data_IF_045636943755
#
_entry.id   IF_045636943755
#
_cell.length_a   1.000
_cell.length_b   1.000
_cell.length_c   1.000
_cell.angle_alpha   90.00
_cell.angle_beta   90.00
_cell.angle_gamma   90.00
#
_symmetry.space_group_name_H-M   'P 1'
#
loop_
_entity.id
_entity.type
_entity.pdbx_description
1 polymer ?
#
# COMPACT_ATOMS: atom_id res chain seq x y z
N UNK A 1 -12.03 29.30 -14.74
CA UNK A 1 -11.96 27.40 -14.09
C UNK A 1 -13.30 26.99 -14.27
N UNK A 2 -14.33 27.20 -14.84
CA UNK A 2 -15.11 26.02 -15.18
C UNK A 2 -14.63 25.31 -16.66
N UNK A 3 -14.34 25.96 -17.78
CA UNK A 3 -13.78 25.16 -18.71
C UNK A 3 -12.81 24.52 -18.58
N UNK A 4 -12.03 24.32 -17.50
CA UNK A 4 -10.80 23.65 -17.39
C UNK A 4 -11.36 21.87 -16.72
N UNK A 5 -12.40 22.36 -16.00
CA UNK A 5 -13.09 20.90 -15.09
C UNK A 5 -13.86 20.29 -16.53
N UNK A 6 -14.51 20.86 -16.97
CA UNK A 6 -15.29 20.40 -18.00
C UNK A 6 -14.58 19.70 -19.14
N UNK A 7 -13.71 20.04 -19.38
CA UNK A 7 -12.30 19.22 -20.75
C UNK A 7 -11.81 18.03 -19.78
N UNK A 8 -11.52 18.19 -18.42
CA UNK A 8 -10.93 17.23 -18.13
C UNK A 8 -11.87 15.94 -17.50
N UNK A 9 -13.25 16.19 -17.21
CA UNK A 9 -14.53 15.19 -17.52
C UNK A 9 -14.41 14.67 -18.82
N UNK A 10 -15.16 15.62 -19.58
CA UNK A 10 -14.98 15.25 -21.16
C UNK A 10 -13.86 14.03 -21.73
N UNK A 11 -12.67 14.18 -20.85
CA UNK A 11 -11.47 13.55 -21.10
C UNK A 11 -11.17 12.32 -20.59
N UNK A 12 -11.83 12.31 -19.25
CA UNK A 12 -12.16 11.18 -18.02
C UNK A 12 -13.05 10.60 -19.11
N UNK A 13 -14.25 11.15 -19.55
CA UNK A 13 -15.49 10.55 -19.56
C UNK A 13 -15.10 9.17 -21.44
N UNK A 14 -14.28 10.42 -21.79
CA UNK A 14 -13.75 9.90 -23.15
C UNK A 14 -13.10 8.53 -23.01
N UNK A 15 -12.28 8.40 -22.34
CA UNK A 15 -10.82 7.27 -21.62
C UNK A 15 -11.68 5.86 -20.62
N UNK A 16 -12.96 5.93 -20.14
CA UNK A 16 -13.70 5.20 -20.18
C UNK A 16 -13.09 3.84 -20.07
N UNK A 17 -12.82 3.41 -21.49
CA UNK A 17 -12.54 1.81 -21.50
C UNK A 17 -11.03 1.95 -20.76
N UNK A 18 -10.13 2.45 -20.91
CA UNK A 18 -9.20 1.95 -19.93
C UNK A 18 -9.39 2.00 -18.60
N UNK A 19 -10.08 2.55 -18.11
CA UNK A 19 -10.28 2.06 -16.63
C UNK A 19 -10.86 0.91 -16.53
N UNK A 20 -11.90 0.40 -17.93
CA UNK A 20 -12.20 -1.07 -17.89
C UNK A 20 -11.04 -2.29 -17.91
N UNK A 21 -10.18 -1.49 -18.74
CA UNK A 21 -9.26 -2.40 -19.44
C UNK A 21 -8.29 -2.62 -18.04
N UNK A 22 -7.53 -1.59 -17.60
CA UNK A 22 -6.92 -1.78 -16.33
C UNK A 22 -7.84 -2.45 -15.58
N UNK A 23 -8.72 -2.41 -14.86
CA UNK A 23 -9.57 -2.95 -13.54
C UNK A 23 -9.66 -4.64 -14.05
N UNK A 24 -9.68 -4.97 -15.88
CA UNK A 24 -9.59 -6.55 -15.88
C UNK A 24 -8.25 -6.94 -15.60
N UNK A 25 -6.69 -6.53 -16.33
CA UNK A 25 -5.92 -6.21 -16.00
C UNK A 25 -5.59 -6.94 -14.30
N UNK A 26 -5.90 -5.96 -13.56
CA UNK A 26 -5.68 -6.21 -11.92
C UNK A 26 -6.68 -7.25 -11.61
N UNK A 27 -7.50 -7.41 -11.48
CA UNK A 27 -8.32 -9.01 -11.43
C UNK A 27 -6.93 -9.70 -12.22
N UNK A 28 -7.09 -9.90 -13.15
CA UNK A 28 -6.10 -11.18 -13.98
C UNK A 28 -4.68 -11.39 -13.09
N UNK A 29 -4.26 -10.11 -12.59
CA UNK A 29 -2.78 -10.40 -11.66
C UNK A 29 -3.21 -10.55 -10.59
N UNK A 30 -4.01 -10.29 -9.94
CA UNK A 30 -4.60 -10.65 -8.38
C UNK A 30 -4.98 -12.07 -8.32
N UNK A 31 -5.85 -12.49 -9.38
CA UNK A 31 -5.28 -14.48 -9.37
C UNK A 31 -4.53 -14.34 -9.56
N UNK A 32 -3.60 -14.29 -10.37
CA UNK A 32 -2.50 -15.04 -11.20
C UNK A 32 -1.10 -14.46 -9.53
N UNK A 33 -1.74 -14.21 -8.68
CA UNK A 33 -0.80 -13.81 -7.56
C UNK A 33 -1.04 -14.73 -6.44
N UNK A 34 -2.52 -15.22 -6.56
CA UNK A 34 -3.61 -16.43 -5.40
C UNK A 34 -2.52 -17.60 -5.86
N UNK A 35 -2.62 -17.86 -7.49
CA UNK A 35 -2.27 -18.76 -8.15
C UNK A 35 -1.17 -19.48 -7.94
N UNK A 36 0.41 -18.12 -7.46
CA UNK A 36 1.58 -18.39 -7.27
C UNK A 36 2.14 -17.95 -6.17
N UNK A 37 1.75 -18.32 -4.88
CA UNK A 37 2.23 -17.57 -4.18
C UNK A 37 3.64 -16.73 -3.79
N UNK A 38 4.41 -18.56 -4.41
CA UNK A 38 5.73 -18.17 -3.46
C UNK A 38 6.94 -16.82 -4.33
N UNK A 39 6.29 -17.33 -5.98
CA UNK A 39 6.90 -16.05 -6.61
C UNK A 39 6.05 -15.27 -6.82
N UNK A 40 4.76 -14.38 -6.31
CA UNK A 40 4.24 -13.10 -6.07
C UNK A 40 5.11 -12.73 -4.64
N UNK A 41 5.22 -13.28 -3.79
CA UNK A 41 5.88 -13.17 -2.45
C UNK A 41 7.68 -12.50 -2.98
N UNK A 42 8.20 -13.82 -3.61
CA UNK A 42 9.49 -12.87 -3.96
C UNK A 42 9.65 -11.97 -4.85
N UNK A 43 8.23 -11.21 -6.00
CA UNK A 43 8.76 -10.46 -6.49
C UNK A 43 8.61 -9.25 -5.26
N UNK A 44 7.51 -9.18 -4.32
CA UNK A 44 7.52 -8.39 -3.49
C UNK A 44 8.88 -8.26 -3.09
N UNK A 45 9.24 -9.32 -2.37
CA UNK A 45 11.15 -9.33 -1.65
C UNK A 45 11.60 -8.02 -2.57
N UNK A 46 12.04 -8.84 -3.70
CA UNK A 46 12.97 -7.91 -4.86
C UNK A 46 12.65 -6.34 -4.63
N UNK A 47 11.56 -6.36 -5.01
CA UNK A 47 10.83 -4.73 -4.88
C UNK A 47 10.84 -4.33 -3.56
N UNK A 48 10.39 -4.58 -3.06
CA UNK A 48 10.78 -4.12 -1.44
C UNK A 48 12.18 -3.97 -1.50
N UNK A 49 13.11 -4.59 -1.80
CA UNK A 49 14.45 -4.18 -1.42
C UNK A 49 15.28 -3.19 -2.57
N UNK A 50 14.67 -3.52 -3.79
CA UNK A 50 15.04 -2.13 -4.61
C UNK A 50 14.23 -0.92 -4.15
N UNK A 51 13.13 -0.41 -3.69
CA UNK A 51 13.01 0.45 -2.83
C UNK A 51 13.39 1.20 -2.09
N UNK A 52 14.10 0.26 -1.08
CA UNK A 52 14.81 0.26 0.04
C UNK A 52 16.09 0.97 -0.93
N UNK A 53 16.81 0.46 -1.41
CA UNK A 53 17.83 0.86 -2.16
C UNK A 53 17.76 2.00 -2.16
N UNK A 54 16.89 2.73 -3.60
CA UNK A 54 16.43 3.54 -4.08
C UNK A 54 15.89 4.80 -3.11
N UNK A 55 15.23 4.78 -1.63
CA UNK A 55 14.97 5.30 -0.79
C UNK A 55 16.08 5.92 0.06
N UNK A 56 17.06 5.16 0.44
CA UNK A 56 18.58 5.09 0.55
C UNK A 56 19.62 5.91 -0.03
N UNK A 57 19.13 5.54 -1.28
CA UNK A 57 20.29 6.48 -2.73
C UNK A 57 19.54 7.75 -2.28
N UNK A 58 18.15 8.30 -2.33
CA UNK A 58 17.80 9.70 -2.22
C UNK A 58 17.92 9.92 -1.07
N UNK A 59 17.84 9.81 -0.22
CA UNK A 59 18.65 9.97 1.32
C UNK A 59 19.74 10.46 1.65
N UNK A 60 20.71 9.49 0.94
CA UNK A 60 22.35 10.13 1.11
C UNK A 60 21.82 11.43 0.11
N UNK A 61 21.91 11.58 -1.36
CA UNK A 61 21.89 12.70 -2.07
C UNK A 61 20.94 13.49 -1.88
N UNK A 62 19.47 13.54 -0.75
CA UNK A 62 18.76 14.81 -0.17
C UNK A 62 20.15 15.68 0.70
N UNK A 63 20.62 14.61 1.65
CA UNK A 63 21.34 15.01 2.62
C UNK A 63 22.92 15.76 2.49
N UNK A 64 23.20 15.42 1.32
CA UNK A 64 24.24 16.03 1.45
C UNK A 64 24.17 17.45 0.25
N UNK A 65 23.29 17.09 -0.66
CA UNK A 65 22.39 18.36 -1.80
C UNK A 65 22.42 19.57 -0.60
N UNK A 66 21.65 19.52 0.65
CA UNK A 66 20.85 19.65 1.53
C UNK A 66 21.91 20.64 3.03
N UNK A 67 22.91 20.06 3.02
CA UNK A 67 23.88 20.17 4.53
C UNK A 67 23.98 21.11 4.77
N UNK A 68 24.08 22.55 4.12
CA UNK A 68 23.97 23.70 4.62
C UNK A 68 23.37 24.44 5.08
N UNK A 69 21.29 23.71 4.69
CA UNK A 69 20.38 24.21 4.81
C UNK A 69 19.68 23.54 5.62
N UNK A 70 19.74 22.10 6.15
CA UNK A 70 19.23 21.57 7.34
C UNK A 70 20.04 21.36 8.57
N UNK A 71 19.42 21.81 9.82
CA UNK A 71 19.48 20.70 11.07
C UNK A 71 19.80 19.90 10.93
N UNK A 72 20.91 18.82 11.16
CA UNK A 72 20.99 17.56 11.45
C UNK A 72 20.91 16.44 10.26
N UNK A 73 21.47 17.37 9.15
CA UNK A 73 21.65 16.56 7.77
C UNK A 73 22.67 15.33 7.96
N UNK A 74 23.71 15.56 9.22
CA UNK A 74 24.17 14.30 9.33
C UNK A 74 23.65 13.06 9.57
N UNK A 75 22.80 13.20 10.73
CA UNK A 75 21.88 12.39 11.07
C UNK A 75 20.66 11.40 9.68
N UNK A 76 20.59 12.36 9.35
CA UNK A 76 19.68 11.84 7.71
C UNK A 76 20.79 11.52 6.96
N UNK A 77 21.83 11.90 6.80
CA UNK A 77 22.80 10.61 6.18
C UNK A 77 23.21 9.47 6.66
N UNK A 78 23.50 9.37 7.86
CA UNK A 78 23.62 8.17 8.62
C UNK A 78 22.36 7.45 8.33
N UNK A 79 20.93 7.90 8.31
CA UNK A 79 20.42 6.91 7.80
C UNK A 79 20.17 6.59 6.78
N UNK A 80 20.22 7.24 5.61
CA UNK A 80 20.26 7.15 4.09
C UNK A 80 21.27 6.04 3.54
N UNK A 81 22.98 6.14 4.07
CA UNK A 81 23.50 4.88 4.07
C UNK A 81 23.20 3.83 4.62
N UNK A 82 22.55 3.55 6.00
CA UNK A 82 22.08 2.73 6.65
C UNK A 82 20.82 2.17 5.77
N UNK A 83 19.88 2.68 5.05
CA UNK A 83 19.08 2.04 4.27
C UNK A 83 19.57 1.85 3.26
N UNK A 84 20.48 2.40 2.17
CA UNK A 84 21.27 1.79 1.52
C UNK A 84 22.09 0.64 1.46
N UNK A 85 22.79 0.41 2.15
CA UNK A 85 23.29 -0.64 2.89
C UNK A 85 22.43 -1.89 3.11
N UNK A 86 21.79 -2.03 3.46
CA UNK A 86 20.51 -2.75 4.21
C UNK A 86 19.79 -2.90 2.43
N UNK A 87 19.37 -2.06 1.89
CA UNK A 87 18.37 -2.28 0.65
C UNK A 87 19.60 -3.22 -0.31
N UNK A 88 20.78 -2.71 -0.72
CA UNK A 88 21.84 -3.57 -1.57
C UNK A 88 21.91 -5.10 -0.67
N UNK A 89 22.48 -5.17 0.50
CA UNK A 89 22.39 -6.51 1.24
C UNK A 89 21.11 -7.45 1.02
N UNK A 90 19.96 -7.03 0.72
CA UNK A 90 18.48 -7.68 0.75
C UNK A 90 19.00 -7.98 -0.57
N UNK A 91 19.20 -6.82 -1.60
CA UNK A 91 18.81 -7.11 -3.01
C UNK A 91 19.73 -8.57 -3.36
N UNK A 92 21.24 -8.41 -2.72
CA UNK A 92 21.87 -9.48 -2.81
C UNK A 92 21.81 -10.71 -2.38
N UNK A 93 20.98 -10.79 -1.34
CA UNK A 93 20.31 -12.03 -0.40
C UNK A 93 18.78 -11.77 -0.25
N UNK A 94 18.16 -12.47 -1.44
CA UNK A 94 16.79 -12.80 -1.47
C UNK A 94 16.14 -13.35 -0.34
N UNK A 95 16.89 -14.50 0.08
CA UNK A 95 15.86 -15.79 0.84
C UNK A 95 16.00 -14.75 2.17
N UNK A 96 17.05 -13.84 2.63
CA UNK A 96 16.67 -13.34 3.59
C UNK A 96 15.70 -12.00 4.27
N UNK A 97 15.36 -11.21 2.62
CA UNK A 97 14.71 -10.71 2.45
C UNK A 97 12.97 -11.31 2.70
N UNK A 98 13.00 -12.66 1.87
CA UNK A 98 11.21 -13.19 2.40
C UNK A 98 11.55 -13.60 4.09
N UNK A 99 12.62 -13.80 4.69
CA UNK A 99 12.03 -13.76 6.04
C UNK A 99 12.12 -12.87 7.18
N UNK A 100 12.54 -11.56 6.69
CA UNK A 100 12.38 -10.24 6.89
C UNK A 100 11.51 -8.91 6.95
N UNK A 101 10.67 -9.28 5.83
CA UNK A 101 9.54 -8.85 5.67
C UNK A 101 7.88 -9.37 6.38
N UNK A 102 7.82 -10.38 6.86
CA UNK A 102 7.10 -10.67 7.78
C UNK A 102 7.54 -10.29 9.01
N UNK A 103 8.56 -10.17 9.14
CA UNK A 103 9.13 -9.34 10.59
C UNK A 103 8.65 -8.19 11.17
N UNK A 104 8.84 -7.31 9.78
CA UNK A 104 8.57 -5.97 9.25
C UNK A 104 7.05 -5.62 9.26
N UNK A 105 6.21 -6.40 9.07
CA UNK A 105 5.09 -6.51 9.35
C UNK A 105 4.53 -7.01 10.56
N UNK A 106 5.03 -7.74 11.31
CA UNK A 106 4.84 -8.00 12.67
C UNK A 106 5.30 -6.83 13.78
N UNK A 107 6.07 -6.07 13.28
CA UNK A 107 6.50 -4.84 14.08
C UNK A 107 5.42 -3.87 13.94
N UNK A 108 5.24 -3.81 12.28
CA UNK A 108 3.90 -2.42 12.07
C UNK A 108 2.62 -3.18 12.76
N UNK A 109 2.52 -4.10 12.92
CA UNK A 109 0.98 -4.51 13.44
C UNK A 109 1.25 -4.08 14.83
N UNK A 110 2.32 -4.96 15.64
CA UNK A 110 2.57 -4.09 17.19
C UNK A 110 1.92 -2.72 17.25
N UNK A 111 2.68 -1.81 16.37
CA UNK A 111 2.57 -0.19 16.64
C UNK A 111 0.64 0.08 16.06
N UNK A 112 0.47 -0.74 15.24
CA UNK A 112 -1.16 -0.60 15.22
C UNK A 112 -1.73 -1.18 16.12
N UNK A 113 -1.50 -2.30 16.95
CA UNK A 113 -2.42 -2.99 18.29
C UNK A 113 -2.40 -2.25 19.17
N UNK A 114 -0.62 -1.69 19.23
CA UNK A 114 -0.81 -0.36 20.48
C UNK A 114 -1.47 0.87 20.50
N UNK A 115 -1.68 1.38 19.08
CA UNK A 115 -2.14 2.63 18.76
C UNK A 115 -3.98 2.01 18.74
N UNK A 116 -4.58 1.48 18.50
CA UNK A 116 -5.84 1.14 18.44
C UNK A 116 -6.15 0.81 20.14
N UNK A 117 -4.83 0.03 20.83
CA UNK A 117 -5.61 0.58 22.39
C UNK A 117 -5.45 1.33 22.70
N UNK A 118 -4.90 2.95 22.68
CA UNK A 118 -4.16 3.89 23.10
C UNK A 118 -5.87 4.70 22.88
N UNK A 119 -6.38 4.14 21.41
CA UNK A 119 -7.78 4.70 20.72
C UNK A 119 -8.71 4.18 21.83
N UNK A 120 -8.94 3.35 22.19
CA UNK A 120 -9.99 2.51 22.43
C UNK A 120 -10.12 2.74 24.12
N UNK A 121 -8.41 3.24 25.00
CA UNK A 121 -8.85 3.96 26.64
C UNK A 121 -9.44 5.48 26.37
N UNK A 122 -8.53 6.34 24.98
CA UNK A 122 -9.50 7.15 24.73
C UNK A 122 -10.66 7.98 24.30
N UNK A 123 -11.78 6.24 23.22
CA UNK A 123 -13.21 6.09 23.97
C UNK A 123 -13.89 5.98 24.79
N UNK A 124 -12.99 4.90 25.95
CA UNK A 124 -13.87 5.09 27.26
C UNK A 124 -13.70 6.55 27.96
N UNK A 125 -12.75 7.20 27.79
CA UNK A 125 -12.63 8.28 28.52
C UNK A 125 -13.67 9.43 28.00
N UNK A 126 -13.92 9.77 26.71
CA UNK A 126 -15.28 10.14 26.21
C UNK A 126 -16.48 9.51 26.37
N UNK A 127 -17.23 8.40 27.41
CA UNK A 127 -18.15 7.95 27.76
C UNK A 127 -18.91 7.16 26.37
N UNK A 128 -18.07 7.01 24.98
CA UNK A 128 -19.01 6.50 23.95
C UNK A 128 -18.89 4.67 24.18
N UNK A 129 -19.76 4.58 23.99
CA UNK A 129 -20.15 3.11 24.00
C UNK A 129 -19.09 2.41 22.80
N UNK A 130 -19.04 0.84 23.12
CA UNK A 130 -18.33 -0.13 22.29
C UNK A 130 -16.81 -0.10 22.38
N UNK A 131 -16.24 0.91 23.49
CA UNK A 131 -14.62 1.19 23.67
C UNK A 131 -13.99 -0.27 23.73
N UNK A 132 -14.80 -1.17 24.36
CA UNK A 132 -13.98 -2.84 24.71
C UNK A 132 -14.00 -3.44 23.23
N UNK A 133 -14.94 -3.24 22.46
CA UNK A 133 -14.98 -4.17 20.99
C UNK A 133 -13.43 -3.42 20.47
N UNK A 134 -13.21 -2.29 20.33
CA UNK A 134 -11.96 -1.83 19.96
C UNK A 134 -10.86 -2.02 20.76
N UNK A 135 -10.60 -2.37 21.87
CA UNK A 135 -9.28 -2.92 23.07
C UNK A 135 -9.22 -4.52 22.80
N UNK A 136 -10.40 -4.81 22.52
CA UNK A 136 -10.05 -6.70 22.11
C UNK A 136 -9.27 -6.37 20.91
N UNK A 137 -10.16 -6.09 19.87
CA UNK A 137 -9.51 -5.99 18.36
C UNK A 137 -8.10 -5.38 18.42
N UNK A 138 -7.63 -4.42 19.46
CA UNK A 138 -5.92 -4.07 19.15
C UNK A 138 -5.44 -5.44 19.66
N UNK A 139 -5.93 -5.70 21.27
CA UNK A 139 -4.98 -6.84 21.70
C UNK A 139 -5.29 -8.28 20.79
N UNK A 140 -5.83 -8.23 20.01
CA UNK A 140 -5.94 -9.59 18.86
C UNK A 140 -5.03 -9.32 17.73
N UNK A 141 -4.91 -7.61 17.44
CA UNK A 141 -3.81 -7.56 16.81
C UNK A 141 -2.25 -8.12 16.90
N UNK A 142 -2.23 -7.61 18.56
CA UNK A 142 -0.83 -8.13 19.15
C UNK A 142 -0.28 -8.97 18.87
N UNK A 143 -1.49 -10.28 19.31
CA UNK A 143 -1.18 -11.49 19.03
C UNK A 143 -0.83 -12.16 18.18
N UNK A 144 -1.96 -11.41 16.63
CA UNK A 144 -1.68 -12.09 15.51
C UNK A 144 0.00 -12.00 15.39
N UNK A 145 0.21 -10.38 15.39
CA UNK A 145 1.01 -9.89 15.13
C UNK A 145 3.10 -10.83 15.36
N UNK A 146 2.70 -11.21 16.85
CA UNK A 146 3.70 -12.13 17.82
C UNK A 146 3.33 -13.36 17.08
N UNK A 147 2.42 -13.92 16.24
CA UNK A 147 2.11 -14.94 16.06
C UNK A 147 2.90 -15.06 14.14
N UNK A 148 3.03 -14.13 13.79
CA UNK A 148 3.74 -13.35 12.92
C UNK A 148 4.92 -13.99 12.82
N UNK A 149 5.57 -13.08 13.63
CA UNK A 149 6.66 -12.98 13.85
C UNK A 149 7.67 -14.08 14.38
N UNK A 150 7.01 -15.36 15.10
CA UNK A 150 6.99 -16.65 15.47
C UNK A 150 6.94 -17.92 14.35
N UNK A 151 6.19 -17.46 13.28
CA UNK A 151 5.90 -18.01 12.41
C UNK A 151 5.88 -17.04 10.64
N UNK A 152 6.67 -16.95 10.12
CA UNK A 152 6.86 -15.94 9.09
C UNK A 152 6.57 -16.53 7.91
N UNK A 153 6.47 -17.77 7.91
CA UNK A 153 5.36 -18.34 6.85
C UNK A 153 3.84 -17.68 6.85
N UNK A 154 3.76 -17.79 7.96
CA UNK A 154 1.61 -16.89 7.97
C UNK A 154 2.06 -15.67 7.26
N UNK A 155 3.33 -14.74 7.35
CA UNK A 155 3.17 -13.71 7.42
C UNK A 155 3.46 -13.54 6.17
N UNK A 156 4.11 -14.49 4.81
CA UNK A 156 4.35 -14.59 4.12
C UNK A 156 3.41 -14.71 3.30
N UNK A 157 2.52 -15.61 4.10
CA UNK A 157 1.19 -16.35 3.17
C UNK A 157 0.13 -14.99 3.12
N UNK A 158 0.09 -14.00 4.11
CA UNK A 158 -0.82 -12.97 4.80
C UNK A 158 -0.81 -11.82 3.78
N UNK A 159 0.64 -11.64 3.76
CA UNK A 159 1.00 -10.99 2.40
C UNK A 159 0.72 -10.91 1.20
N UNK A 160 0.63 -12.03 0.90
CA UNK A 160 0.30 -12.79 -0.69
C UNK A 160 -1.27 -12.84 -0.90
N UNK A 161 -1.97 -13.03 0.20
CA UNK A 161 -3.45 -13.29 -0.04
C UNK A 161 -3.58 -12.02 0.11
N UNK A 162 -3.78 -10.77 1.18
CA UNK A 162 -4.48 -9.55 1.25
C UNK A 162 -4.21 -8.72 -0.66
N UNK A 163 -2.51 -9.21 -0.53
CA UNK A 163 -2.29 -8.47 -2.09
C UNK A 163 -3.00 -8.61 -3.10
N UNK A 164 -3.26 -9.95 -3.28
CA UNK A 164 -3.73 -10.93 -4.45
C UNK A 164 -5.47 -9.85 -4.26
N UNK A 165 -6.23 -10.32 -2.96
CA UNK A 165 -7.45 -9.96 -2.74
C UNK A 165 -7.31 -8.53 -3.20
N UNK A 166 -6.34 -7.35 -2.89
CA UNK A 166 -6.71 -6.15 -2.90
C UNK A 166 -6.47 -5.47 -4.35
N UNK A 167 -5.92 -6.65 -5.31
CA UNK A 167 -5.89 -6.42 -6.82
C UNK A 167 -7.13 -6.90 -6.95
N UNK A 168 -7.43 -7.71 -6.91
CA UNK A 168 -9.32 -8.10 -7.24
C UNK A 168 -9.86 -7.06 -6.85
N UNK A 169 -9.98 -6.63 -5.83
CA UNK A 169 -11.01 -5.71 -5.23
C UNK A 169 -10.83 -4.23 -6.37
N UNK A 170 -9.41 -3.59 -6.31
CA UNK A 170 -9.08 -2.50 -6.67
C UNK A 170 -9.40 -2.62 -8.52
N UNK A 171 -9.33 -3.67 -8.70
CA UNK A 171 -9.54 -4.02 -10.60
C UNK A 171 -11.44 -4.49 -10.44
N UNK A 172 -12.01 -4.61 -9.40
CA UNK A 172 -13.64 -4.59 -9.94
C UNK A 172 -13.95 -2.85 -9.57
N UNK A 173 -13.48 -2.26 -8.44
CA UNK A 173 -13.47 -1.03 -8.59
C UNK A 173 -12.89 -0.80 -10.15
N UNK A 174 -12.29 -0.63 -10.39
CA UNK A 174 -12.13 0.75 -11.35
C UNK A 174 -12.89 0.34 -13.06
N UNK A 175 -13.44 -1.33 -13.15
CA UNK A 175 -14.42 -1.78 -13.69
C UNK A 175 -15.64 -0.82 -13.42
N UNK A 176 -16.15 -0.74 -12.42
CA UNK A 176 -17.43 -0.15 -11.83
C UNK A 176 -17.01 1.11 -11.99
N UNK A 177 -16.10 1.76 -11.83
CA UNK A 177 -15.53 3.43 -12.33
C UNK A 177 -15.93 3.97 -13.88
N UNK A 178 -14.99 2.93 -14.71
CA UNK A 178 -15.54 2.97 -15.91
C UNK A 178 -16.27 2.82 -16.28
N UNK A 179 -17.50 1.80 -16.17
CA UNK A 179 -18.73 1.87 -16.74
C UNK A 179 -19.75 2.94 -16.42
N UNK A 180 -19.64 3.43 -14.88
CA UNK A 180 -20.12 4.76 -14.28
C UNK A 180 -20.03 5.96 -15.20
N UNK A 181 -18.38 5.89 -15.90
CA UNK A 181 -18.12 6.90 -16.57
C UNK A 181 -18.35 6.61 -17.97
N UNK A 182 -18.87 5.45 -18.27
CA UNK A 182 -19.63 5.01 -19.87
C UNK A 182 -21.07 5.31 -20.16
N UNK A 183 -21.45 5.37 -18.87
CA UNK A 183 -23.39 6.03 -18.82
C UNK A 183 -23.64 7.25 -18.54
N UNK A 184 -22.40 7.61 -18.29
CA UNK A 184 -22.26 9.47 -18.09
C UNK A 184 -22.13 10.34 -19.06
N UNK A 185 -21.21 9.25 -20.22
CA UNK A 185 -20.88 9.74 -21.61
C UNK A 185 -22.15 9.85 -22.05
N UNK A 186 -22.92 8.66 -22.37
CA UNK A 186 -24.27 8.55 -22.82
C UNK A 186 -25.44 9.52 -22.62
N UNK A 187 -25.05 9.74 -21.48
CA UNK A 187 -26.32 11.30 -21.04
C UNK A 187 -25.59 12.22 -21.70
N UNK A 188 -24.33 12.70 -21.54
CA UNK A 188 -24.38 13.94 -22.41
C UNK A 188 -24.01 14.14 -23.49
N UNK A 189 -24.09 12.74 -24.35
CA UNK A 189 -24.11 13.28 -25.88
C UNK A 189 -25.67 13.23 -26.50
N UNK A 190 -26.83 12.46 -25.49
CA UNK A 190 -27.85 12.59 -25.23
C UNK A 190 -28.68 14.02 -25.24
N UNK A 191 -27.94 14.74 -24.43
CA UNK A 191 -28.32 15.99 -24.53
C UNK A 191 -27.91 16.91 -25.13
N UNK A 192 -26.57 16.77 -25.99
CA UNK A 192 -26.17 17.61 -27.16
C UNK A 192 -26.63 18.01 -28.34
N UNK A 193 -27.42 16.59 -28.70
CA UNK A 193 -28.09 16.37 -29.84
C UNK A 193 -29.70 17.21 -29.25
N UNK A 194 -29.59 17.25 -28.71
CA UNK A 194 -31.69 18.19 -28.53
C UNK A 194 -31.10 19.55 -27.80
N UNK A 195 -30.04 20.12 -28.28
CA UNK A 195 -29.67 21.65 -28.04
C UNK A 195 -29.21 22.25 -29.69
#
# INVERSE_FOLDING_TARGET
MENSIFKEVRRAVKNWWLLVLTGLLLIGLGVWILMTPLAAYASLAVLFSISLTIAGLVEVAFAVSNRDAIDGWGWTLVGGIIDLALGIYLLANPAVTLETLPILLGIWLLFRGFSAIGTSVALRSYGVANWGWLLALGLGIIVFAFVIMNNPELGALNIVIWTGVGFILAGIFRIMAGLRMRRLKERLDEHSDLI
#
